data_IF_562712621511
#
_entry.id   IF_562712621511
#
_cell.length_a   1.000
_cell.length_b   1.000
_cell.length_c   1.000
_cell.angle_alpha   90.00
_cell.angle_beta   90.00
_cell.angle_gamma   90.00
#
_symmetry.space_group_name_H-M   'P 1'
#
loop_
_entity.id
_entity.type
_entity.pdbx_description
1 polymer ?
#
# COMPACT_ATOMS: atom_id res chain seq x y z
N UNK A 1 20.88 -1.95 -10.07
CA UNK A 1 20.00 -0.73 -9.96
C UNK A 1 19.02 -0.67 -10.48
N UNK A 2 17.99 -0.83 -10.09
CA UNK A 2 16.51 -0.97 -9.85
C UNK A 2 16.10 0.18 -9.91
N UNK A 3 16.27 1.24 -10.94
CA UNK A 3 16.08 2.30 -10.93
C UNK A 3 14.47 2.52 -11.07
N UNK A 4 13.96 3.49 -10.99
CA UNK A 4 12.61 3.96 -11.32
C UNK A 4 11.83 4.01 -12.57
N UNK A 5 12.39 3.26 -13.18
CA UNK A 5 12.34 2.51 -14.84
C UNK A 5 10.96 1.75 -14.61
N UNK A 6 10.90 1.02 -13.53
CA UNK A 6 9.78 0.02 -13.04
C UNK A 6 8.35 1.06 -13.17
N UNK A 7 8.22 2.48 -12.99
CA UNK A 7 7.35 3.54 -13.26
C UNK A 7 6.99 3.56 -14.79
N UNK A 8 8.01 4.32 -15.05
CA UNK A 8 7.89 4.14 -16.87
C UNK A 8 7.71 3.63 -17.64
N UNK A 9 8.09 2.22 -17.53
CA UNK A 9 7.54 0.86 -18.04
C UNK A 9 6.08 0.36 -17.57
N UNK A 10 5.55 0.90 -16.52
CA UNK A 10 3.72 0.84 -16.22
C UNK A 10 2.99 1.66 -17.22
N UNK A 11 3.89 2.85 -17.97
CA UNK A 11 3.18 3.63 -18.64
C UNK A 11 3.44 3.28 -20.45
N UNK A 12 4.27 2.59 -20.16
CA UNK A 12 4.76 2.36 -21.90
C UNK A 12 4.85 1.08 -22.60
N UNK A 13 4.28 -0.32 -21.78
CA UNK A 13 4.09 -1.45 -21.93
C UNK A 13 2.91 -1.98 -21.40
N UNK A 14 1.58 -2.07 -22.44
CA UNK A 14 0.41 -2.64 -21.94
C UNK A 14 0.52 -4.10 -21.67
N UNK A 15 1.49 -5.02 -21.81
CA UNK A 15 1.16 -6.09 -21.67
C UNK A 15 1.99 -7.36 -20.69
N UNK A 16 2.66 -6.21 -19.70
CA UNK A 16 3.80 -6.63 -19.05
C UNK A 16 3.50 -6.22 -17.60
N UNK A 17 2.42 -5.12 -17.39
CA UNK A 17 1.88 -4.41 -16.16
C UNK A 17 0.34 -5.69 -15.77
N UNK A 18 0.70 -6.67 -16.21
CA UNK A 18 -0.60 -7.42 -16.08
C UNK A 18 -0.22 -8.47 -14.73
N UNK A 19 0.15 -8.14 -13.55
CA UNK A 19 0.06 -8.65 -12.35
C UNK A 19 -0.33 -7.86 -11.44
N UNK A 20 -0.36 -6.79 -11.07
CA UNK A 20 -1.02 -5.82 -10.45
C UNK A 20 -1.96 -5.05 -9.69
N UNK A 21 -2.53 -4.46 -10.87
CA UNK A 21 -4.38 -4.28 -11.44
C UNK A 21 -4.96 -5.25 -11.65
N UNK A 22 -5.86 -5.58 -10.94
CA UNK A 22 -7.02 -6.93 -11.34
C UNK A 22 -7.63 -6.08 -12.63
N UNK A 23 -7.99 -7.04 -13.18
CA UNK A 23 -7.82 -6.90 -15.22
C UNK A 23 -9.52 -6.15 -14.82
N UNK A 24 -10.14 -6.77 -13.50
CA UNK A 24 -11.39 -5.73 -12.88
C UNK A 24 -11.54 -4.82 -13.12
N UNK A 25 -10.34 -3.72 -12.36
CA UNK A 25 -10.41 -2.58 -12.06
C UNK A 25 -9.92 -1.45 -13.34
N UNK A 26 -9.35 -2.61 -14.05
CA UNK A 26 -9.16 -2.03 -15.76
C UNK A 26 -10.21 -1.68 -16.39
N UNK A 27 -11.08 -3.03 -16.37
CA UNK A 27 -12.36 -3.02 -17.36
C UNK A 27 -13.78 -1.96 -16.48
N UNK A 28 -13.94 -2.11 -15.41
CA UNK A 28 -14.48 -1.06 -14.37
C UNK A 28 -14.00 0.40 -15.02
N UNK A 29 -12.69 0.80 -14.86
CA UNK A 29 -13.06 2.01 -15.16
C UNK A 29 -13.08 2.19 -17.11
N UNK A 30 -12.51 1.34 -17.85
CA UNK A 30 -13.04 1.51 -19.03
C UNK A 30 -14.56 1.01 -19.14
N UNK A 31 -14.91 0.74 -18.62
CA UNK A 31 -16.75 0.55 -18.49
C UNK A 31 -17.38 2.07 -18.22
N UNK A 32 -16.45 2.52 -17.27
CA UNK A 32 -16.94 3.91 -16.21
C UNK A 32 -17.04 5.39 -17.40
N UNK A 33 -15.48 5.04 -18.38
CA UNK A 33 -15.40 5.78 -19.55
C UNK A 33 -16.52 6.02 -20.68
N UNK A 34 -17.09 4.64 -20.74
CA UNK A 34 -17.49 4.92 -21.91
C UNK A 34 -18.80 5.41 -22.14
N UNK A 35 -19.50 5.81 -21.12
CA UNK A 35 -20.78 6.20 -21.38
C UNK A 35 -22.07 5.03 -20.79
N UNK A 36 -23.31 5.24 -20.77
CA UNK A 36 -24.42 4.42 -20.48
C UNK A 36 -25.08 3.20 -21.81
N UNK A 37 -23.90 2.94 -23.15
CA UNK A 37 -24.89 2.38 -23.62
C UNK A 37 -23.49 1.09 -24.33
N UNK A 38 -22.68 0.88 -23.23
CA UNK A 38 -21.88 -0.55 -23.66
C UNK A 38 -22.82 -1.68 -22.94
N UNK A 39 -22.92 -2.78 -23.55
CA UNK A 39 -23.78 -3.86 -23.15
C UNK A 39 -22.58 -4.71 -22.17
N UNK A 40 -23.40 -5.18 -21.08
CA UNK A 40 -22.52 -5.89 -20.04
C UNK A 40 -22.27 -6.92 -20.84
N UNK A 41 -20.65 -7.47 -20.89
CA UNK A 41 -20.42 -8.71 -21.81
C UNK A 41 -20.99 -9.73 -20.89
N UNK A 42 -21.62 -10.37 -22.03
CA UNK A 42 -22.61 -11.89 -21.17
C UNK A 42 -21.35 -12.75 -20.18
N UNK A 43 -21.72 -13.08 -19.32
CA UNK A 43 -21.07 -14.22 -18.18
C UNK A 43 -21.44 -14.84 -18.71
N UNK A 44 -20.15 -16.13 -19.42
CA UNK A 44 -20.18 -17.59 -20.03
C UNK A 44 -21.29 -18.15 -19.11
N UNK A 45 -22.33 -18.93 -19.89
CA UNK A 45 -23.57 -19.53 -19.09
C UNK A 45 -23.13 -20.71 -18.62
N UNK A 46 -23.53 -20.92 -17.44
CA UNK A 46 -23.53 -22.24 -16.89
C UNK A 46 -22.63 -22.43 -15.67
N UNK A 47 -21.67 -21.75 -15.49
CA UNK A 47 -20.48 -21.60 -14.64
C UNK A 47 -20.01 -20.43 -14.00
N UNK A 48 -20.50 -19.36 -14.10
CA UNK A 48 -20.61 -17.99 -13.49
C UNK A 48 -21.02 -17.54 -12.04
N UNK A 49 -22.37 -18.27 -11.73
CA UNK A 49 -22.81 -17.97 -10.36
C UNK A 49 -21.88 -18.75 -9.37
N UNK A 50 -21.84 -19.79 -9.72
CA UNK A 50 -20.72 -20.47 -8.54
C UNK A 50 -19.38 -20.54 -8.58
N UNK A 51 -18.69 -20.04 -10.06
CA UNK A 51 -17.09 -19.00 -9.52
C UNK A 51 -17.78 -17.81 -8.61
N UNK A 52 -18.55 -17.23 -9.01
CA UNK A 52 -18.84 -15.85 -7.94
C UNK A 52 -19.14 -15.70 -6.50
N UNK A 53 -20.27 -17.19 -6.49
CA UNK A 53 -20.27 -17.92 -4.71
C UNK A 53 -19.34 -17.94 -3.90
N UNK A 54 -18.44 -18.89 -4.92
CA UNK A 54 -17.34 -19.79 -4.07
C UNK A 54 -16.27 -18.36 -3.91
N UNK A 55 -15.71 -17.59 -5.38
CA UNK A 55 -14.92 -16.25 -4.89
C UNK A 55 -15.69 -15.14 -3.63
N UNK A 56 -16.68 -15.06 -3.48
CA UNK A 56 -17.06 -14.59 -2.47
C UNK A 56 -16.82 -15.48 -0.75
N UNK A 57 -17.45 -16.65 -0.94
CA UNK A 57 -17.23 -17.71 0.01
C UNK A 57 -15.69 -17.32 0.90
N UNK A 58 -14.57 -17.84 -0.07
CA UNK A 58 -13.12 -17.58 0.12
C UNK A 58 -12.96 -16.48 0.35
N UNK A 59 -13.42 -15.35 0.05
CA UNK A 59 -13.13 -13.77 0.75
C UNK A 59 -13.82 -13.66 1.92
N UNK A 60 -15.16 -13.98 1.91
CA UNK A 60 -15.53 -13.90 3.44
C UNK A 60 -14.81 -14.66 4.80
N UNK A 61 -14.14 -16.09 4.35
CA UNK A 61 -13.09 -16.90 5.16
C UNK A 61 -11.94 -16.22 5.54
N UNK A 62 -11.35 -15.21 4.15
CA UNK A 62 -10.19 -14.35 4.52
C UNK A 62 -10.47 -13.60 5.76
N UNK A 63 -11.58 -12.83 5.27
CA UNK A 63 -12.37 -12.05 6.49
C UNK A 63 -12.13 -12.61 7.98
N UNK A 64 -12.93 -13.53 7.84
CA UNK A 64 -12.82 -14.15 9.17
C UNK A 64 -11.33 -14.76 9.55
N UNK A 65 -10.81 -15.31 9.20
CA UNK A 65 -9.37 -15.02 9.83
C UNK A 65 -8.64 -14.17 9.93
N UNK A 66 -8.53 -13.01 9.08
CA UNK A 66 -8.34 -11.75 9.31
C UNK A 66 -8.71 -11.32 11.07
N UNK A 67 -10.48 -11.68 11.64
CA UNK A 67 -10.87 -11.18 12.48
C UNK A 67 -10.44 -11.95 13.66
N UNK A 68 -10.63 -13.22 13.75
CA UNK A 68 -9.56 -14.25 14.20
C UNK A 68 -8.36 -14.08 14.50
N UNK A 69 -7.08 -13.32 14.20
CA UNK A 69 -5.70 -13.05 13.98
C UNK A 69 -5.66 -11.70 14.52
N UNK A 70 -6.50 -10.81 14.67
CA UNK A 70 -7.23 -9.42 15.68
C UNK A 70 -7.16 -9.82 17.00
N UNK A 71 -8.25 -10.79 17.15
CA UNK A 71 -8.90 -11.18 18.55
C UNK A 71 -7.73 -11.99 19.57
N UNK A 72 -7.23 -12.75 18.31
CA UNK A 72 -6.03 -13.48 19.22
C UNK A 72 -5.06 -12.57 19.24
N UNK A 73 -4.23 -11.91 18.35
CA UNK A 73 -3.11 -10.95 18.92
C UNK A 73 -3.60 -9.85 20.25
N UNK A 74 -4.77 -9.87 19.60
CA UNK A 74 -5.29 -9.19 21.34
C UNK A 74 -5.55 -9.71 22.43
N UNK A 75 -5.19 -10.84 22.49
CA UNK A 75 -5.79 -11.76 23.62
C UNK A 75 -4.44 -11.92 24.21
N UNK A 76 -3.34 -12.34 23.10
CA UNK A 76 -2.23 -12.79 23.66
C UNK A 76 -0.97 -11.60 24.00
N UNK A 77 -0.84 -10.64 23.09
CA UNK A 77 0.22 -9.22 23.17
C UNK A 77 -0.45 -8.44 24.10
N UNK A 78 -2.05 -8.40 24.33
CA UNK A 78 -2.19 -6.97 25.01
C UNK A 78 -2.09 -5.65 24.72
N UNK A 79 -1.77 -5.41 23.31
CA UNK A 79 -0.69 -3.80 22.39
C UNK A 79 -1.51 -2.96 22.98
N UNK A 80 -2.87 -2.85 23.67
CA UNK A 80 -3.68 -1.66 23.79
C UNK A 80 -3.22 -1.03 25.04
N UNK A 81 -2.83 -2.15 25.87
CA UNK A 81 -2.34 -2.04 27.85
C UNK A 81 -0.95 -1.67 27.69
N UNK A 82 -0.09 -2.01 26.94
CA UNK A 82 1.05 -2.12 26.68
C UNK A 82 1.45 -0.17 25.93
N UNK A 83 0.68 0.32 24.70
CA UNK A 83 0.93 1.41 24.14
C UNK A 83 0.08 2.13 25.42
N UNK A 84 -0.78 2.03 26.24
CA UNK A 84 -1.45 3.15 27.13
C UNK A 84 -0.44 3.24 28.40
N UNK A 85 0.56 2.46 28.42
CA UNK A 85 1.90 1.86 29.69
C UNK A 85 3.65 2.14 28.70
N UNK A 86 3.39 2.99 27.67
CA UNK A 86 4.70 3.22 27.13
C UNK A 86 5.56 3.71 28.26
N UNK A 87 5.45 4.60 29.29
CA UNK A 87 6.35 4.31 30.41
C UNK A 87 7.33 3.17 31.13
N UNK A 88 6.54 2.35 30.88
CA UNK A 88 6.65 0.83 31.31
C UNK A 88 8.09 0.36 30.41
N UNK A 89 7.05 0.49 29.08
CA UNK A 89 7.94 0.04 27.47
C UNK A 89 9.74 0.54 27.85
N UNK A 90 9.60 2.10 28.08
CA UNK A 90 11.11 2.75 27.82
C UNK A 90 11.69 2.04 28.70
N UNK A 91 11.81 1.60 30.02
CA UNK A 91 12.06 0.79 30.77
C UNK A 91 12.97 -0.77 30.67
N UNK A 92 11.86 -1.03 29.74
CA UNK A 92 12.44 -2.82 29.33
C UNK A 92 13.61 -2.77 28.43
N UNK A 93 14.05 -4.20 28.38
CA UNK A 93 15.47 -4.38 27.37
C UNK A 93 15.01 -3.59 25.93
N UNK A 94 15.96 -3.11 24.95
CA UNK A 94 15.53 -2.73 23.62
C UNK A 94 14.94 -3.96 22.90
N UNK A 95 15.40 -5.07 23.02
CA UNK A 95 15.03 -6.51 22.24
C UNK A 95 12.93 -6.54 22.48
N UNK A 96 12.65 -6.62 23.94
CA UNK A 96 11.53 -6.74 24.08
C UNK A 96 10.85 -4.99 23.97
N UNK A 97 10.99 -3.77 23.84
CA UNK A 97 10.82 -2.79 23.22
C UNK A 97 10.52 -3.24 21.60
N UNK A 98 11.82 -3.65 21.08
CA UNK A 98 11.49 -3.93 19.98
C UNK A 98 10.46 -4.65 19.28
N UNK A 99 10.11 -5.77 20.30
CA UNK A 99 8.96 -6.91 19.84
C UNK A 99 7.53 -6.04 19.90
N UNK A 100 7.48 -5.57 20.93
CA UNK A 100 6.26 -4.66 21.14
C UNK A 100 6.06 -3.64 20.07
N UNK A 101 6.86 -2.83 20.02
CA UNK A 101 6.63 -1.92 18.52
C UNK A 101 6.32 -2.77 17.53
N UNK A 102 6.84 -4.33 16.89
CA UNK A 102 6.46 -5.00 15.95
C UNK A 102 5.04 -5.58 15.93
N UNK A 103 4.55 -5.93 17.48
CA UNK A 103 3.27 -6.30 17.41
C UNK A 103 2.62 -5.04 17.39
N UNK A 104 2.55 -4.09 18.00
CA UNK A 104 2.02 -2.68 17.22
C UNK A 104 1.96 -2.20 16.17
N UNK A 105 2.56 -2.56 14.97
CA UNK A 105 2.44 -2.23 13.98
C UNK A 105 1.85 -3.27 13.48
N UNK A 106 1.91 -5.08 13.53
CA UNK A 106 0.97 -5.80 13.17
C UNK A 106 -0.31 -5.84 13.21
N UNK A 107 -0.70 -5.14 14.78
CA UNK A 107 -2.11 -4.76 15.36
C UNK A 107 -2.69 -4.06 14.51
N UNK A 108 -2.16 -2.64 14.28
CA UNK A 108 -2.63 -1.28 13.45
C UNK A 108 -2.81 -2.37 11.44
N UNK A 109 -1.74 -2.84 11.25
CA UNK A 109 -2.10 -3.67 9.83
C UNK A 109 -3.60 -4.62 9.89
N UNK A 110 -3.57 -5.29 10.82
CA UNK A 110 -4.49 -6.53 11.10
C UNK A 110 -5.90 -5.66 11.02
N UNK A 111 -5.70 -4.85 11.83
CA UNK A 111 -6.91 -3.69 11.95
C UNK A 111 -7.60 -3.22 10.91
N UNK A 112 -6.61 -1.98 9.38
CA UNK A 112 -6.98 -1.58 8.83
C UNK A 112 -7.46 -2.77 7.74
N UNK A 113 -6.22 -3.65 7.82
CA UNK A 113 -6.93 -4.73 6.54
C UNK A 113 -7.99 -5.41 6.78
N UNK A 114 -8.56 -5.75 7.88
CA UNK A 114 -9.65 -5.98 8.15
C UNK A 114 -10.75 -4.56 7.47
N UNK A 115 -11.04 -3.49 8.03
CA UNK A 115 -11.59 -2.85 8.36
C UNK A 115 -11.87 -2.16 6.37
N UNK A 116 -10.81 -2.93 5.79
CA UNK A 116 -11.05 -2.12 4.11
C UNK A 116 -11.33 -3.58 3.31
N UNK A 117 -10.84 -4.68 3.82
CA UNK A 117 -11.45 -6.10 3.45
C UNK A 117 -13.18 -5.93 3.77
N UNK A 118 -13.61 -5.63 4.70
CA UNK A 118 -15.30 -5.55 5.00
C UNK A 118 -15.74 -4.47 4.11
N UNK A 119 -14.87 -3.53 4.15
CA UNK A 119 -16.01 -2.07 3.25
C UNK A 119 -15.74 -2.12 2.11
N UNK A 120 -14.82 -3.37 1.03
CA UNK A 120 -14.43 -3.85 -0.04
C UNK A 120 -15.65 -4.79 -0.63
N UNK A 121 -16.16 -5.82 0.67
CA UNK A 121 -17.15 -6.82 0.45
C UNK A 121 -18.39 -5.89 0.14
N UNK A 122 -18.60 -5.08 1.37
CA UNK A 122 -19.95 -4.64 1.13
C UNK A 122 -20.40 -3.50 -0.40
N UNK A 123 -19.13 -2.92 -0.64
CA UNK A 123 -19.10 -2.51 -1.94
C UNK A 123 -19.48 -3.45 -3.49
N UNK A 124 -18.60 -4.75 -3.34
CA UNK A 124 -18.86 -5.68 -4.12
C UNK A 124 -20.20 -6.44 -4.16
N UNK A 125 -21.12 -6.45 -2.95
CA UNK A 125 -22.19 -7.43 -2.91
C UNK A 125 -23.43 -6.41 -2.90
N UNK A 126 -23.30 -5.31 -2.31
CA UNK A 126 -23.97 -4.17 -2.45
C UNK A 126 -24.73 -3.39 -3.30
N UNK A 127 -23.33 -2.81 -4.34
CA UNK A 127 -23.38 -1.88 -5.22
C UNK A 127 -22.67 -2.64 -6.73
N UNK A 128 -22.31 -3.86 -6.30
CA UNK A 128 -21.30 -4.22 -7.57
C UNK A 128 -20.52 -3.72 -8.14
N UNK A 129 -19.71 -2.56 -7.29
CA UNK A 129 -18.28 -1.61 -7.32
C UNK A 129 -17.13 -2.80 -7.09
N UNK A 130 -16.15 -2.71 -7.58
CA UNK A 130 -15.12 -3.62 -7.40
C UNK A 130 -13.82 -2.55 -6.96
N UNK A 131 -13.67 -1.83 -5.55
CA UNK A 131 -12.81 -1.02 -5.08
C UNK A 131 -11.46 -1.49 -5.12
N UNK A 132 -10.60 -1.08 -5.18
CA UNK A 132 -9.07 -1.59 -5.48
C UNK A 132 -8.66 -1.84 -4.04
N UNK A 133 -7.91 -2.87 -3.40
CA UNK A 133 -7.39 -3.30 -2.31
C UNK A 133 -6.37 -2.72 -1.77
N UNK A 134 -6.76 -2.26 -0.33
CA UNK A 134 -5.63 -1.39 0.28
C UNK A 134 -4.90 -1.54 0.91
N UNK A 135 -4.63 -2.98 1.57
CA UNK A 135 -4.06 -3.84 2.45
C UNK A 135 -2.93 -5.06 1.42
N UNK A 136 -2.28 -4.50 0.60
CA UNK A 136 -2.02 -5.47 -0.88
C UNK A 136 -1.01 -6.41 0.13
N UNK A 137 0.01 -5.92 0.84
CA UNK A 137 1.54 -6.92 1.17
C UNK A 137 1.10 -6.80 2.64
N UNK A 138 1.59 -7.92 3.36
CA UNK A 138 2.12 -7.60 4.95
C UNK A 138 3.18 -6.98 4.77
N UNK A 139 3.14 -5.98 6.04
CA UNK A 139 4.25 -4.91 6.10
C UNK A 139 5.67 -5.88 6.54
N UNK A 140 5.73 -7.01 6.86
CA UNK A 140 7.11 -7.93 7.61
C UNK A 140 7.43 -8.28 5.31
N UNK A 141 6.81 -8.64 4.75
CA UNK A 141 6.67 -9.27 3.00
C UNK A 141 7.24 -7.80 2.36
N UNK A 142 7.78 -6.79 3.05
CA UNK A 142 8.13 -5.05 1.89
C UNK A 142 9.74 -4.99 2.41
N UNK A 143 10.51 -4.86 0.99
CA UNK A 143 11.72 -4.91 1.30
C UNK A 143 12.20 -3.26 1.21
N UNK A 144 11.29 -2.25 0.23
CA UNK A 144 11.61 -0.72 0.54
C UNK A 144 10.65 0.13 1.49
N UNK A 145 11.09 1.35 1.88
CA UNK A 145 10.47 2.35 2.29
C UNK A 145 8.99 2.85 1.71
N UNK A 146 9.21 2.78 0.21
CA UNK A 146 8.67 3.51 -0.83
C UNK A 146 7.66 2.24 -0.94
N UNK A 147 7.81 0.95 -1.20
CA UNK A 147 6.88 0.03 -1.45
C UNK A 147 5.60 -0.80 0.21
N UNK A 148 6.41 0.02 0.79
CA UNK A 148 5.40 0.49 1.98
C UNK A 148 4.27 1.20 1.91
N UNK A 149 5.02 2.31 1.88
CA UNK A 149 3.68 3.64 1.79
C UNK A 149 2.70 3.05 0.48
N UNK A 150 3.34 2.57 -0.71
CA UNK A 150 2.76 2.50 -2.02
C UNK A 150 1.59 0.97 -1.67
N UNK A 151 1.84 0.13 -0.49
CA UNK A 151 1.22 -1.12 -0.79
C UNK A 151 0.19 -0.91 1.06
N UNK A 152 0.44 -0.34 2.41
CA UNK A 152 -0.79 -0.18 2.87
C UNK A 152 -1.36 0.75 2.88
N UNK A 153 -1.88 1.79 2.34
CA UNK A 153 -3.21 2.28 1.96
C UNK A 153 -3.51 2.63 0.09
N UNK A 154 -3.45 1.79 -0.26
CA UNK A 154 -3.16 1.59 -2.00
C UNK A 154 -3.94 2.65 -2.74
N UNK A 155 -5.34 2.83 -2.18
CA UNK A 155 -6.43 3.75 -2.67
C UNK A 155 -5.63 5.09 -2.38
N UNK A 156 -5.84 5.61 -1.03
CA UNK A 156 -5.02 6.64 -0.86
C UNK A 156 -3.91 7.10 -1.45
N UNK A 157 -2.98 6.50 -1.73
CA UNK A 157 -1.64 6.80 -2.09
C UNK A 157 -2.19 6.83 -3.83
N UNK A 158 -2.93 6.52 -4.39
CA UNK A 158 -3.38 6.96 -5.58
C UNK A 158 -4.39 7.88 -5.31
N UNK A 159 -4.89 7.78 -4.70
CA UNK A 159 -5.03 9.61 -4.88
C UNK A 159 -3.94 10.47 -4.57
N UNK A 160 -2.82 10.36 -3.86
CA UNK A 160 -2.00 11.79 -3.44
C UNK A 160 -1.20 11.27 -4.85
N UNK A 161 -1.16 10.65 -5.67
CA UNK A 161 0.30 10.50 -6.34
C UNK A 161 -0.71 11.08 -7.62
N UNK A 162 -2.19 10.93 -8.14
CA UNK A 162 -3.04 11.87 -9.00
C UNK A 162 -3.09 13.04 -8.76
N UNK A 163 -3.65 13.63 -7.53
CA UNK A 163 -3.78 15.10 -7.43
C UNK A 163 -2.69 15.58 -6.34
N UNK A 164 -2.00 15.13 -5.85
CA UNK A 164 -0.65 16.23 -5.79
C UNK A 164 0.58 15.67 -5.98
N UNK A 165 1.08 14.52 -6.21
CA UNK A 165 2.22 14.09 -6.74
C UNK A 165 2.57 14.45 -8.61
N UNK A 166 1.86 14.06 -9.13
CA UNK A 166 1.90 14.45 -10.98
C UNK A 166 2.11 15.84 -10.65
N UNK A 167 0.86 16.75 -10.52
CA UNK A 167 0.65 18.09 -10.47
C UNK A 167 2.12 18.98 -9.69
N UNK A 168 3.12 18.30 -8.58
CA UNK A 168 4.10 18.95 -8.57
C UNK A 168 5.58 18.30 -9.97
N UNK A 169 5.10 17.86 -10.53
CA UNK A 169 6.03 17.34 -11.81
C UNK A 169 6.49 15.80 -11.33
N UNK A 170 5.70 14.79 -10.74
CA UNK A 170 6.16 14.04 -10.61
C UNK A 170 7.54 13.36 -10.28
N UNK A 171 7.80 12.93 -11.30
CA UNK A 171 9.68 12.00 -11.20
C UNK A 171 10.40 13.04 -11.21
N UNK A 172 10.34 14.36 -12.05
CA UNK A 172 11.66 14.94 -12.28
C UNK A 172 11.91 16.34 -11.04
N UNK A 173 10.86 16.40 -10.46
CA UNK A 173 10.86 16.99 -8.86
C UNK A 173 10.76 16.06 -7.46
N UNK A 174 10.59 14.50 -7.65
CA UNK A 174 10.30 13.55 -6.52
C UNK A 174 11.11 14.27 -5.66
N UNK A 175 12.24 15.19 -5.43
CA UNK A 175 12.41 15.43 -3.76
C UNK A 175 12.24 16.31 -3.18
N UNK A 176 11.07 17.08 -4.01
CA UNK A 176 10.89 18.26 -3.54
C UNK A 176 9.78 18.14 -3.19
N UNK A 177 8.73 16.87 -3.83
CA UNK A 177 7.44 16.85 -3.72
C UNK A 177 7.06 16.18 -2.49
N UNK A 178 8.38 15.45 -1.69
CA UNK A 178 8.25 14.32 -0.46
C UNK A 178 7.53 15.22 0.85
N UNK A 179 8.08 16.71 0.72
CA UNK A 179 7.68 17.14 2.15
C UNK A 179 6.09 17.96 1.98
N UNK A 180 5.73 18.92 0.86
CA UNK A 180 4.00 18.98 1.02
C UNK A 180 3.46 17.64 1.28
N UNK A 181 3.69 16.05 0.63
CA UNK A 181 2.56 15.00 0.73
C UNK A 181 2.73 14.58 2.11
N UNK A 182 4.12 14.77 2.53
CA UNK A 182 4.12 13.67 4.29
C UNK A 182 3.40 15.04 4.62
N UNK A 183 3.66 16.10 4.77
CA UNK A 183 2.87 17.25 5.63
C UNK A 183 1.23 17.42 5.18
N UNK A 184 0.80 17.39 4.29
CA UNK A 184 -0.79 16.78 4.45
C UNK A 184 -1.15 15.58 4.90
N UNK A 185 -0.32 14.30 4.59
CA UNK A 185 -0.57 12.76 5.60
C UNK A 185 -0.81 13.71 7.08
N UNK A 186 0.19 14.31 7.16
CA UNK A 186 0.01 14.55 9.11
C UNK A 186 -1.05 14.74 9.45
N UNK A 187 -1.28 16.49 8.52
CA UNK A 187 -3.07 17.02 8.94
C UNK A 187 -3.75 16.72 8.34
N UNK A 188 -4.23 16.08 7.75
CA UNK A 188 -5.17 14.99 7.37
C UNK A 188 -5.37 13.81 8.60
N UNK A 189 -4.31 13.53 9.34
CA UNK A 189 -4.62 12.10 10.62
C UNK A 189 -4.92 12.76 11.43
N UNK A 190 -4.27 13.58 11.96
CA UNK A 190 -5.11 14.96 13.05
C UNK A 190 -3.76 16.52 13.80
N UNK A 191 -4.51 17.47 14.29
CA UNK A 191 -3.57 18.44 14.17
C UNK A 191 -2.34 18.59 15.03
N UNK A 192 -2.42 17.03 16.06
CA UNK A 192 -1.55 16.89 16.98
C UNK A 192 -0.10 16.94 16.48
N UNK A 193 0.68 17.80 17.21
CA UNK A 193 2.39 18.32 16.91
C UNK A 193 3.35 16.80 16.82
N UNK A 194 3.24 15.71 17.36
CA UNK A 194 3.32 14.54 17.51
C UNK A 194 3.61 13.75 16.05
N UNK A 195 2.73 14.07 15.16
CA UNK A 195 2.39 13.18 13.94
C UNK A 195 3.00 14.19 13.09
N UNK A 196 3.33 15.46 12.94
CA UNK A 196 4.40 16.43 12.38
C UNK A 196 5.72 16.16 12.19
N UNK A 197 5.84 15.43 13.63
CA UNK A 197 7.72 15.06 13.60
C UNK A 197 7.78 14.24 13.39
N UNK A 198 7.01 12.90 13.24
CA UNK A 198 7.19 11.66 12.51
C UNK A 198 6.50 11.46 11.38
N UNK A 199 5.70 12.61 10.53
CA UNK A 199 6.07 12.65 8.75
C UNK A 199 7.28 13.45 8.33
N UNK A 200 8.09 14.40 9.24
CA UNK A 200 9.43 14.67 9.18
C UNK A 200 10.53 13.57 9.54
N UNK A 201 10.35 12.86 10.35
CA UNK A 201 11.10 11.57 10.52
C UNK A 201 10.70 10.28 8.66
N UNK A 202 9.39 10.81 8.82
CA UNK A 202 9.54 9.19 7.08
C UNK A 202 10.16 10.11 6.11
N UNK A 203 9.52 11.53 6.29
CA UNK A 203 10.47 12.22 4.55
C UNK A 203 11.83 12.17 4.81
N UNK A 204 12.61 12.44 5.87
CA UNK A 204 14.38 11.83 6.17
C UNK A 204 14.27 10.65 5.35
N UNK A 205 13.76 9.46 6.01
CA UNK A 205 13.81 8.52 5.58
C UNK A 205 13.89 7.90 4.16
N UNK A 206 12.94 8.55 3.48
CA UNK A 206 12.31 8.72 2.01
C UNK A 206 14.06 8.93 1.09
N UNK A 207 14.21 10.42 1.93
CA UNK A 207 15.40 10.99 1.27
C UNK A 207 16.73 10.15 1.32
N UNK A 208 16.61 9.56 2.50
CA UNK A 208 18.08 8.62 2.74
C UNK A 208 18.21 7.66 1.58
N UNK A 209 16.41 6.53 1.71
CA UNK A 209 16.53 5.77 0.57
C UNK A 209 16.75 6.37 -0.79
N UNK A 210 16.36 7.20 -1.57
CA UNK A 210 16.77 7.56 -2.33
C UNK A 210 18.12 8.16 -3.21
N UNK A 211 18.97 8.47 -1.74
CA UNK A 211 19.97 9.02 -1.99
C UNK A 211 20.46 7.63 -2.13
N UNK A 212 20.86 6.81 -1.39
CA UNK A 212 21.33 5.35 -1.18
C UNK A 212 20.89 4.57 -2.48
N UNK A 213 19.75 4.43 -2.89
CA UNK A 213 19.20 3.97 -4.02
C UNK A 213 19.90 4.73 -5.58
N UNK A 214 19.72 5.85 -5.24
CA UNK A 214 21.21 7.03 -6.58
C UNK A 214 22.29 6.41 -6.49
N UNK A 215 22.82 6.16 -5.65
CA UNK A 215 24.26 5.99 -5.30
C UNK A 215 24.96 4.52 -5.45
N UNK A 216 23.88 3.56 -5.36
CA UNK A 216 23.61 2.47 -5.80
C UNK A 216 22.91 2.39 -7.25
N UNK A 217 22.89 3.36 -8.01
CA UNK A 217 22.17 3.20 -9.21
C UNK A 217 23.17 4.42 -9.99
N UNK A 218 24.53 4.52 -9.52
CA UNK A 218 25.39 5.09 -10.52
C UNK A 218 26.82 3.80 -10.83
N UNK A 219 27.12 3.19 -9.42
CA UNK A 219 28.33 2.26 -8.93
C UNK A 219 27.93 1.09 -10.01
N UNK A 220 27.08 0.62 -10.43
CA UNK A 220 26.52 -0.60 -11.37
C UNK A 220 26.79 -0.02 -13.04
N UNK A 221 26.10 1.33 -13.18
CA UNK A 221 26.56 1.81 -14.93
C UNK A 221 28.29 2.08 -14.81
N UNK A 222 28.98 2.57 -13.89
CA UNK A 222 29.63 2.66 -14.54
C UNK A 222 30.87 1.06 -14.83
N UNK A 223 30.60 -0.10 -13.91
CA UNK A 223 31.61 -0.81 -14.53
C UNK A 223 30.73 -1.65 -16.07
N UNK A 224 29.19 -1.85 -16.31
CA UNK A 224 28.54 -1.76 -17.55
C UNK A 224 29.13 -0.91 -18.14
N UNK A 225 29.22 0.49 -18.22
CA UNK A 225 29.72 1.22 -19.36
C UNK A 225 31.10 0.67 -19.65
N UNK A 226 31.95 0.71 -18.99
CA UNK A 226 33.19 0.27 -18.61
C UNK A 226 33.12 -1.14 -19.92
N UNK A 227 31.97 -1.62 -19.99
CA UNK A 227 32.28 -3.60 -20.76
C UNK A 227 31.83 -3.26 -21.99
N UNK A 228 31.04 -2.09 -22.38
CA UNK A 228 30.59 -1.81 -23.53
C UNK A 228 31.18 -1.21 -24.75
N UNK A 229 32.33 -0.87 -23.78
CA UNK A 229 33.13 0.65 -24.51
C UNK A 229 34.82 -0.47 -25.07
N UNK A 230 34.51 -1.40 -24.48
CA UNK A 230 35.73 -2.51 -25.17
C UNK A 230 34.96 -3.73 -26.23
#
# INVERSE_FOLDING_TARGET
MMSFNAFASYLHTPHLAAVQLDLRCRRWLWRALRGPGAAPDAAPPGGGAYRYVREGALYLVRIALLLFCVLLLLHTAFVTATARQAHYLSLQRPTTQAAALCAYLAHLWLKFALIWRVARFFSLYLYGIDPPEDMRRCFVNTVTIRDFWRDWHASFNLWIVRYMYIPMGGSRHQRLSIFPIFFFIAIWHDHALHLLHWALAIALAFLVEMAVTTSFTQQLQHPVAAALVL
#
